data_IF_609419816213
#
_entry.id   IF_609419816213
#
_cell.length_a   1.000
_cell.length_b   1.000
_cell.length_c   1.000
_cell.angle_alpha   90.00
_cell.angle_beta   90.00
_cell.angle_gamma   90.00
#
_symmetry.space_group_name_H-M   'P 1'
#
loop_
_entity.id
_entity.type
_entity.pdbx_description
1 polymer ?
#
# COMPACT_ATOMS: atom_id res chain seq x y z
N UNK A 1 25.90 -8.67 -21.58
CA UNK A 1 24.71 -9.52 -22.00
C UNK A 1 23.95 -8.70 -23.03
N UNK A 2 23.59 -9.53 -24.11
CA UNK A 2 21.97 -8.20 -25.04
C UNK A 2 20.91 -9.29 -24.88
N UNK A 3 19.88 -8.71 -25.31
CA UNK A 3 18.36 -9.18 -25.08
C UNK A 3 18.53 -9.82 -26.84
N UNK A 4 17.56 -10.59 -26.68
CA UNK A 4 16.69 -10.94 -28.32
C UNK A 4 16.96 -9.90 -29.62
N UNK A 5 16.79 -8.75 -28.51
CA UNK A 5 17.24 -7.43 -29.83
C UNK A 5 18.42 -6.88 -29.62
N UNK A 6 19.43 -7.61 -29.59
CA UNK A 6 20.87 -6.75 -29.68
C UNK A 6 21.27 -5.52 -28.68
N UNK A 7 20.11 -5.56 -27.51
CA UNK A 7 20.54 -4.18 -26.63
C UNK A 7 20.85 -4.82 -25.06
N UNK A 8 21.83 -4.07 -24.64
CA UNK A 8 22.16 -4.77 -23.21
C UNK A 8 21.10 -5.25 -22.24
N UNK A 9 21.16 -6.13 -22.09
CA UNK A 9 20.24 -6.56 -20.65
C UNK A 9 20.25 -5.55 -19.50
N UNK A 10 19.08 -4.97 -19.01
CA UNK A 10 19.18 -4.19 -17.91
C UNK A 10 18.98 -4.35 -16.72
N UNK A 11 19.16 -4.37 -15.92
CA UNK A 11 18.99 -4.64 -14.39
C UNK A 11 17.74 -4.00 -13.57
N UNK A 12 16.65 -5.03 -13.35
CA UNK A 12 15.78 -3.84 -13.01
C UNK A 12 16.06 -3.11 -11.07
N UNK A 13 16.88 -2.44 -10.98
CA UNK A 13 17.56 -1.75 -9.60
C UNK A 13 16.31 -1.33 -8.76
N UNK A 14 14.94 -0.94 -9.53
CA UNK A 14 14.41 0.14 -8.95
C UNK A 14 13.55 -0.60 -7.67
N UNK A 15 13.36 -2.18 -8.45
CA UNK A 15 12.78 -3.26 -7.58
C UNK A 15 13.03 -3.62 -6.30
N UNK A 16 14.53 -3.50 -6.14
CA UNK A 16 15.58 -3.84 -5.26
C UNK A 16 16.16 -2.56 -4.25
N UNK A 17 15.67 -1.33 -5.10
CA UNK A 17 15.86 0.06 -4.37
C UNK A 17 15.46 -0.17 -2.40
N UNK A 18 15.91 0.29 -1.61
CA UNK A 18 15.43 0.54 -0.38
C UNK A 18 16.20 1.69 0.09
N UNK A 19 17.00 2.58 -0.74
CA UNK A 19 16.77 3.76 -0.10
C UNK A 19 15.53 4.48 0.09
N UNK A 20 16.44 5.91 1.13
CA UNK A 20 15.74 7.17 1.66
C UNK A 20 15.20 8.02 0.60
N UNK A 21 15.90 8.16 0.04
CA UNK A 21 16.12 9.39 -0.96
C UNK A 21 15.25 8.98 -2.38
N UNK A 22 14.40 9.41 -2.68
CA UNK A 22 13.40 9.96 -4.11
C UNK A 22 14.55 9.88 -5.16
N UNK A 23 14.60 8.72 -6.14
CA UNK A 23 15.49 9.25 -7.22
C UNK A 23 14.15 8.92 -8.28
N UNK A 24 14.40 10.09 -9.24
CA UNK A 24 13.54 10.40 -10.64
C UNK A 24 14.91 9.87 -11.70
N UNK A 25 14.39 9.17 -12.61
CA UNK A 25 14.88 8.51 -13.23
C UNK A 25 14.87 8.50 -14.84
N UNK A 26 15.03 8.38 -15.92
CA UNK A 26 14.75 8.11 -17.28
C UNK A 26 15.52 7.36 -18.13
N UNK A 27 15.75 7.34 -19.52
CA UNK A 27 16.49 6.08 -20.51
C UNK A 27 16.40 4.73 -20.55
N UNK A 28 14.75 4.46 -19.66
CA UNK A 28 14.44 3.07 -19.69
C UNK A 28 12.87 3.37 -19.52
N UNK A 29 12.38 3.09 -21.44
CA UNK A 29 10.96 3.64 -21.81
C UNK A 29 10.18 3.06 -20.68
N UNK A 30 9.53 3.39 -20.29
CA UNK A 30 8.14 2.41 -19.59
C UNK A 30 6.42 3.04 -20.41
N UNK A 31 5.58 2.09 -20.22
CA UNK A 31 4.48 2.77 -20.88
C UNK A 31 3.19 3.80 -19.91
N UNK A 32 3.99 3.82 -18.39
CA UNK A 32 3.47 4.78 -17.70
C UNK A 32 4.43 4.89 -16.63
N UNK A 33 4.54 6.28 -15.94
CA UNK A 33 5.15 6.43 -15.11
C UNK A 33 4.41 6.34 -13.61
N UNK A 34 5.00 5.37 -12.92
CA UNK A 34 4.42 4.42 -11.39
C UNK A 34 5.71 5.16 -10.65
N UNK A 35 5.15 4.97 -9.77
CA UNK A 35 6.33 4.91 -8.38
C UNK A 35 6.41 3.35 -8.09
N UNK A 36 7.83 3.34 -8.14
CA UNK A 36 8.39 1.77 -7.00
C UNK A 36 9.22 2.05 -6.43
N UNK A 37 8.99 1.54 -5.22
CA UNK A 37 10.50 1.14 -3.92
C UNK A 37 10.76 3.01 -3.93
N UNK A 38 10.36 4.14 -3.86
CA UNK A 38 10.69 5.05 -3.83
C UNK A 38 11.43 5.84 -5.19
N UNK A 39 11.59 4.82 -6.29
CA UNK A 39 11.52 5.72 -7.12
C UNK A 39 10.78 5.85 -8.63
N UNK A 40 10.98 6.66 -9.29
CA UNK A 40 9.96 7.41 -10.50
C UNK A 40 10.63 6.91 -11.83
N UNK A 41 9.97 6.59 -12.73
CA UNK A 41 10.54 6.42 -14.20
C UNK A 41 10.07 7.48 -15.07
N UNK A 42 10.44 8.64 -15.06
CA UNK A 42 9.25 9.55 -16.20
C UNK A 42 9.62 9.42 -17.75
N UNK A 43 10.44 8.92 -17.96
CA UNK A 43 10.38 7.94 -19.51
C UNK A 43 9.34 7.46 -19.64
N UNK A 44 8.15 8.11 -20.35
CA UNK A 44 6.85 7.95 -20.99
C UNK A 44 7.28 7.10 -22.58
N UNK A 45 8.56 7.23 -23.21
CA UNK A 45 8.89 7.15 -24.66
C UNK A 45 7.91 8.43 -25.56
N UNK A 46 8.40 9.26 -24.70
CA UNK A 46 7.62 10.87 -25.95
C UNK A 46 8.08 10.64 -27.47
N UNK A 47 9.31 10.73 -27.49
CA UNK A 47 9.87 10.30 -28.63
C UNK A 47 9.52 9.16 -29.86
N UNK A 48 8.76 8.12 -29.11
CA UNK A 48 8.20 6.70 -29.29
C UNK A 48 6.77 6.75 -29.84
N UNK A 49 6.12 8.26 -29.62
CA UNK A 49 4.74 8.50 -29.67
C UNK A 49 4.05 8.06 -28.56
N UNK A 50 4.70 7.92 -27.03
CA UNK A 50 4.31 7.82 -26.34
C UNK A 50 3.91 9.15 -25.55
N UNK A 51 4.51 9.52 -24.44
CA UNK A 51 3.66 10.73 -23.92
C UNK A 51 5.52 11.45 -23.21
N UNK A 52 4.79 12.50 -22.82
CA UNK A 52 6.14 13.32 -22.41
C UNK A 52 5.24 13.76 -20.77
N UNK A 53 6.01 13.43 -20.08
CA UNK A 53 5.56 13.30 -18.67
C UNK A 53 6.85 13.94 -17.55
N UNK A 54 5.73 14.80 -16.83
CA UNK A 54 7.15 15.49 -15.44
C UNK A 54 6.02 15.48 -14.11
N UNK A 55 7.24 15.72 -13.43
CA UNK A 55 6.81 15.44 -11.77
C UNK A 55 7.10 16.95 -11.17
N UNK A 56 5.91 17.76 -11.21
CA UNK A 56 5.76 18.54 -10.47
C UNK A 56 6.29 18.36 -8.44
N UNK A 57 7.45 19.03 -8.76
CA UNK A 57 7.81 19.11 -6.99
C UNK A 57 7.77 20.69 -6.52
N UNK A 58 7.72 21.16 -5.10
CA UNK A 58 7.52 19.58 -4.36
C UNK A 58 6.04 19.08 -4.00
N UNK A 59 5.11 19.16 -5.02
CA UNK A 59 3.47 18.74 -4.55
C UNK A 59 3.89 17.07 -4.63
N UNK A 60 4.74 16.62 -5.90
CA UNK A 60 5.07 15.38 -6.44
C UNK A 60 3.91 14.98 -7.18
N UNK A 61 2.90 15.79 -7.91
CA UNK A 61 2.07 15.33 -8.73
C UNK A 61 2.80 15.18 -10.09
N UNK A 62 1.82 14.21 -11.29
CA UNK A 62 2.58 13.83 -12.37
C UNK A 62 1.61 14.40 -13.33
N UNK A 63 2.53 15.18 -14.22
CA UNK A 63 1.69 15.82 -15.72
C UNK A 63 1.87 15.57 -16.70
N UNK A 64 1.51 15.08 -17.48
CA UNK A 64 1.83 14.21 -18.76
C UNK A 64 1.41 15.30 -20.39
N UNK A 65 1.80 14.82 -21.03
CA UNK A 65 1.04 15.75 -22.44
C UNK A 65 1.32 14.36 -23.51
N UNK A 66 -0.06 13.92 -24.77
CA UNK A 66 0.68 13.28 -25.20
C UNK A 66 1.41 13.12 -26.31
N UNK A 67 2.43 12.65 -27.01
CA UNK A 67 3.46 13.16 -28.01
C UNK A 67 2.47 13.37 -29.58
N UNK A 68 3.02 14.36 -30.50
CA UNK A 68 2.64 15.07 -31.28
C UNK A 68 2.64 13.99 -32.46
N UNK A 69 3.37 13.57 -32.74
CA UNK A 69 4.24 12.01 -33.36
C UNK A 69 4.49 10.99 -33.17
N UNK A 70 4.87 9.91 -33.51
CA UNK A 70 6.04 9.10 -33.14
C UNK A 70 7.14 9.87 -34.42
N UNK A 71 8.21 10.24 -33.30
CA UNK A 71 9.51 10.38 -33.98
C UNK A 71 10.67 9.52 -34.73
N UNK A 72 10.68 8.35 -33.68
CA UNK A 72 11.65 7.56 -33.79
C UNK A 72 11.04 6.22 -33.97
N UNK A 73 11.45 4.82 -34.50
CA UNK A 73 10.71 3.72 -33.95
C UNK A 73 11.80 3.08 -32.90
N UNK A 74 10.73 2.60 -31.82
CA UNK A 74 11.46 2.01 -30.66
C UNK A 74 12.26 0.49 -31.25
N UNK A 75 13.38 0.65 -30.62
CA UNK A 75 14.32 -0.96 -31.22
C UNK A 75 13.71 -1.94 -30.80
N UNK A 76 12.98 -1.87 -29.38
CA UNK A 76 12.16 -3.27 -29.26
C UNK A 76 10.94 -2.84 -28.89
N UNK A 77 9.79 -3.66 -28.89
CA UNK A 77 8.20 -3.51 -28.72
C UNK A 77 8.17 -2.36 -26.75
N UNK A 78 7.44 -1.24 -27.34
CA UNK A 78 7.29 -1.26 -25.86
C UNK A 78 6.35 -1.74 -25.55
N UNK A 79 6.63 -2.51 -24.55
CA UNK A 79 5.38 -3.36 -24.04
C UNK A 79 4.49 -2.97 -23.38
N UNK A 80 2.94 -2.23 -23.95
CA UNK A 80 1.72 -2.09 -24.15
C UNK A 80 1.15 -3.21 -23.15
N UNK A 81 1.91 -4.06 -21.27
CA UNK A 81 0.95 -5.12 -21.11
C UNK A 81 -0.04 -4.25 -20.39
N UNK A 82 -1.13 -4.28 -20.93
CA UNK A 82 -2.58 -4.52 -20.10
C UNK A 82 -2.48 -4.88 -18.16
N UNK A 83 -1.34 -4.60 -18.22
CA UNK A 83 -1.45 -5.17 -16.97
C UNK A 83 -2.12 -4.26 -15.80
N UNK A 84 -2.99 -4.52 -15.25
CA UNK A 84 -3.87 -4.20 -14.51
C UNK A 84 -3.58 -3.78 -12.98
N UNK A 85 -2.23 -4.30 -12.96
CA UNK A 85 -1.38 -3.99 -11.86
C UNK A 85 -0.36 -3.31 -11.77
N UNK A 86 -0.13 -2.10 -10.84
CA UNK A 86 1.11 -1.03 -10.61
C UNK A 86 2.52 -2.10 -10.81
N UNK A 87 3.47 -1.44 -10.77
CA UNK A 87 4.51 -1.57 -10.69
C UNK A 87 4.95 -1.85 -8.97
N UNK A 88 4.65 -0.74 -8.25
CA UNK A 88 4.58 -1.42 -6.93
C UNK A 88 3.58 -2.57 -6.77
N UNK A 89 2.19 -2.93 -7.26
CA UNK A 89 1.54 -3.88 -6.60
C UNK A 89 2.00 -5.17 -7.18
N UNK A 90 2.06 -5.61 -7.95
CA UNK A 90 3.47 -6.73 -8.90
C UNK A 90 4.16 -6.85 -7.76
N UNK A 91 5.53 -5.92 -7.31
CA UNK A 91 5.92 -6.20 -6.57
C UNK A 91 5.55 -6.81 -4.54
N UNK A 92 4.45 -6.23 -4.35
CA UNK A 92 4.01 -5.75 -3.01
C UNK A 92 3.19 -7.57 -2.18
N UNK A 93 3.56 -8.47 -3.31
CA UNK A 93 3.00 -10.38 -3.72
C UNK A 93 4.17 -10.51 -2.67
N UNK A 94 5.53 -9.91 -2.36
CA UNK A 94 6.72 -10.61 -1.99
C UNK A 94 6.85 -10.23 -0.47
N UNK A 95 7.07 -10.88 0.23
CA UNK A 95 7.28 -10.54 1.75
C UNK A 95 9.14 -10.56 1.56
N UNK A 96 9.89 -9.24 1.45
CA UNK A 96 11.23 -9.19 1.63
C UNK A 96 12.10 -8.98 2.57
N UNK A 97 12.77 -9.70 3.22
CA UNK A 97 13.74 -9.32 4.50
C UNK A 97 14.15 -7.64 4.18
N UNK A 98 14.46 -7.52 2.61
CA UNK A 98 15.55 -5.76 2.89
C UNK A 98 14.30 -4.83 3.03
N UNK A 99 13.08 -5.02 2.91
CA UNK A 99 12.38 -4.17 3.50
C UNK A 99 11.80 -3.57 5.02
N UNK A 100 12.32 -4.36 5.28
CA UNK A 100 11.99 -4.65 6.94
C UNK A 100 13.61 -4.27 7.84
N UNK A 101 14.83 -4.56 7.05
CA UNK A 101 16.03 -3.85 7.57
C UNK A 101 16.28 -2.80 7.80
N UNK A 102 16.77 -2.46 8.67
CA UNK A 102 17.32 -1.06 9.36
C UNK A 102 15.85 -0.25 10.09
N UNK A 103 16.17 0.82 10.51
CA UNK A 103 15.20 1.75 10.84
C UNK A 103 14.29 2.38 9.36
N UNK A 104 12.96 2.38 9.28
CA UNK A 104 12.38 2.93 8.86
C UNK A 104 11.68 4.32 9.38
N UNK A 105 11.71 5.21 8.40
CA UNK A 105 10.64 6.08 7.98
C UNK A 105 9.67 6.71 7.43
N UNK A 106 8.28 6.40 7.46
CA UNK A 106 7.47 6.75 6.85
C UNK A 106 6.92 8.07 6.78
N UNK A 107 6.40 8.35 5.90
CA UNK A 107 5.33 9.64 5.59
C UNK A 107 3.86 8.84 5.34
N UNK A 108 3.16 10.40 6.23
CA UNK A 108 1.80 9.71 6.05
C UNK A 108 0.86 10.69 5.81
N UNK A 109 -0.37 11.09 5.39
CA UNK A 109 -1.07 12.13 5.33
C UNK A 109 -1.43 13.14 6.06
N UNK A 110 -1.35 12.12 7.67
CA UNK A 110 -1.78 13.04 8.90
C UNK A 110 -0.55 13.26 9.92
N UNK A 111 1.16 12.72 9.41
CA UNK A 111 1.74 12.35 10.08
C UNK A 111 3.40 12.09 9.22
N UNK A 112 4.21 13.43 9.66
CA UNK A 112 4.97 13.76 8.27
C UNK A 112 6.47 12.44 8.75
N UNK A 113 7.01 12.24 9.95
CA UNK A 113 7.50 10.86 10.39
C UNK A 113 7.23 9.96 11.31
N UNK A 114 6.82 9.02 11.01
CA UNK A 114 6.50 7.71 11.92
C UNK A 114 8.07 7.01 11.59
N UNK A 115 8.51 6.73 12.80
CA UNK A 115 9.55 5.74 12.71
C UNK A 115 9.20 4.71 12.98
N UNK A 116 9.23 3.29 12.27
CA UNK A 116 9.31 1.57 12.57
C UNK A 116 10.68 1.45 13.05
N UNK A 117 10.95 0.79 14.31
CA UNK A 117 12.21 0.04 14.70
C UNK A 117 12.49 -1.41 13.70
N UNK A 118 13.54 -1.81 13.58
CA UNK A 118 13.94 -2.62 12.93
C UNK A 118 13.82 -4.02 13.72
N UNK A 119 13.33 -4.01 15.22
CA UNK A 119 12.82 -5.31 15.83
C UNK A 119 11.20 -5.72 15.29
N UNK A 120 10.55 -4.38 15.46
CA UNK A 120 9.33 -4.46 15.44
C UNK A 120 8.97 -4.86 13.75
N UNK A 121 9.66 -4.20 12.84
CA UNK A 121 9.78 -4.68 11.23
C UNK A 121 9.62 -6.57 11.37
N UNK A 122 11.18 -6.19 11.91
CA UNK A 122 11.27 -8.28 11.59
C UNK A 122 10.44 -9.17 12.25
N UNK A 123 9.97 -8.41 13.45
CA UNK A 123 8.90 -9.41 14.62
C UNK A 123 7.73 -9.73 13.55
N UNK A 124 7.24 -8.70 12.81
CA UNK A 124 5.72 -8.30 12.32
C UNK A 124 5.88 -9.18 10.84
N UNK A 125 6.80 -8.86 9.91
CA UNK A 125 7.88 -10.25 8.59
C UNK A 125 7.69 -11.99 9.12
N UNK A 126 8.02 -12.23 10.60
CA UNK A 126 8.31 -13.21 11.13
C UNK A 126 6.83 -13.80 10.99
N UNK A 127 5.78 -13.02 11.47
CA UNK A 127 4.68 -13.91 11.62
C UNK A 127 3.90 -13.63 10.14
N UNK A 128 4.30 -12.67 9.24
CA UNK A 128 3.53 -12.16 8.05
C UNK A 128 3.64 -13.75 7.10
N UNK A 129 5.28 -13.93 7.42
CA UNK A 129 5.53 -15.35 6.58
C UNK A 129 5.24 -16.62 6.68
N UNK A 130 4.23 -16.34 7.65
CA UNK A 130 4.12 -17.89 8.57
C UNK A 130 2.41 -18.10 8.36
N UNK A 131 1.59 -17.10 8.57
CA UNK A 131 0.34 -17.40 9.19
C UNK A 131 -0.61 -15.99 8.11
N UNK A 132 0.22 -14.94 7.73
CA UNK A 132 -0.40 -13.74 7.22
C UNK A 132 -1.24 -14.08 5.83
N UNK A 133 -2.54 -14.09 5.59
CA UNK A 133 -2.78 -13.70 3.89
C UNK A 133 -2.32 -12.98 3.26
N UNK A 134 -2.42 -13.05 2.36
CA UNK A 134 -1.50 -12.52 1.19
C UNK A 134 -1.69 -10.78 1.50
N UNK A 135 -0.30 -10.13 1.76
CA UNK A 135 0.14 -9.00 1.88
C UNK A 135 -0.93 -7.84 1.10
N UNK A 136 -0.70 -8.06 0.02
CA UNK A 136 -1.93 -7.02 -0.65
C UNK A 136 -2.85 -6.70 0.03
N UNK A 137 -3.92 -7.61 0.66
CA UNK A 137 -5.05 -7.31 1.41
C UNK A 137 -5.07 -6.59 2.92
N UNK A 138 -3.23 -6.73 3.40
CA UNK A 138 -3.37 -6.56 4.42
C UNK A 138 -3.63 -4.36 4.76
N UNK A 139 -4.69 -3.84 5.15
CA UNK A 139 -4.85 -2.48 5.06
C UNK A 139 -4.27 -1.86 6.95
N UNK A 140 -3.92 -0.96 7.04
CA UNK A 140 -3.82 -0.40 7.95
C UNK A 140 -5.35 0.10 9.09
N UNK A 141 -5.32 -0.28 9.94
CA UNK A 141 -6.11 -0.18 10.80
C UNK A 141 -5.98 0.96 11.92
N UNK A 142 -6.87 1.69 12.27
CA UNK A 142 -6.09 2.44 13.62
C UNK A 142 -6.26 1.52 14.92
N UNK A 143 -5.51 2.01 15.76
CA UNK A 143 -5.92 1.10 17.48
C UNK A 143 -6.98 1.60 17.81
N UNK A 144 -7.20 0.37 18.17
CA UNK A 144 -9.41 0.80 18.93
C UNK A 144 -9.22 2.09 19.68
N UNK A 145 -10.06 2.37 19.98
CA UNK A 145 -9.89 3.18 21.43
C UNK A 145 -9.45 2.79 22.72
N UNK A 146 -8.68 4.01 23.22
CA UNK A 146 -8.89 3.72 24.88
C UNK A 146 -9.99 3.15 25.70
N UNK A 147 -9.90 2.92 26.56
CA UNK A 147 -11.24 2.84 27.37
C UNK A 147 -11.14 4.48 28.06
N UNK A 148 -12.29 4.65 28.46
CA UNK A 148 -12.80 5.90 29.01
C UNK A 148 -11.95 5.86 30.24
N UNK A 149 -12.07 7.22 31.28
CA UNK A 149 -11.38 7.31 32.24
C UNK A 149 -12.11 6.28 33.10
N UNK A 150 -11.25 5.99 34.48
CA UNK A 150 -12.14 5.17 35.39
C UNK A 150 -13.26 6.23 36.36
N UNK A 151 -14.11 5.11 36.29
CA UNK A 151 -15.55 6.63 37.02
C UNK A 151 -15.42 6.84 38.31
N UNK A 152 -15.75 8.17 38.70
CA UNK A 152 -15.83 8.86 39.82
C UNK A 152 -17.17 7.97 40.88
N UNK A 153 -18.01 7.29 40.22
CA UNK A 153 -19.20 6.47 40.68
C UNK A 153 -18.94 5.36 41.42
N UNK A 154 -19.28 5.04 42.82
CA UNK A 154 -19.22 4.36 43.81
C UNK A 154 -19.79 3.24 43.08
N UNK A 155 -18.71 1.77 43.40
CA UNK A 155 -19.00 0.72 42.91
C UNK A 155 -18.98 0.00 41.38
N UNK A 156 -18.02 1.27 40.72
CA UNK A 156 -18.09 1.13 38.76
C UNK A 156 -16.67 1.76 38.67
N UNK A 157 -15.92 0.39 37.98
CA UNK A 157 -14.79 0.98 37.61
C UNK A 157 -14.49 1.48 36.03
N UNK A 158 -15.88 1.93 35.27
CA UNK A 158 -16.44 2.30 34.27
C UNK A 158 -17.70 2.50 34.34
N UNK A 159 -17.83 3.71 33.73
CA UNK A 159 -19.33 4.09 33.81
C UNK A 159 -19.94 5.06 32.43
N UNK A 160 -20.95 5.09 31.63
CA UNK A 160 -20.99 5.88 30.50
C UNK A 160 -20.50 7.45 30.43
N UNK A 161 -21.26 7.74 31.45
CA UNK A 161 -20.60 9.46 32.10
C UNK A 161 -19.05 9.71 31.95
N UNK A 162 -17.99 9.05 32.13
CA UNK A 162 -16.70 9.84 32.04
C UNK A 162 -17.12 9.93 29.74
N UNK A 163 -17.17 8.42 29.53
CA UNK A 163 -17.07 8.39 27.73
C UNK A 163 -17.49 9.37 27.60
N UNK A 164 -19.10 9.99 27.52
CA UNK A 164 -19.85 11.18 26.93
C UNK A 164 -19.05 12.31 27.48
N UNK A 165 -18.64 12.61 29.02
CA UNK A 165 -17.95 13.82 29.04
C UNK A 165 -16.48 13.84 28.28
N UNK A 166 -15.87 13.03 28.19
CA UNK A 166 -14.63 12.75 26.98
C UNK A 166 -15.33 13.63 25.81
N UNK A 167 -15.93 12.60 25.12
CA UNK A 167 -17.09 13.12 23.70
C UNK A 167 -16.89 14.51 23.79
N UNK A 168 -17.58 15.11 24.40
CA UNK A 168 -17.95 16.59 25.03
C UNK A 168 -16.60 17.32 24.66
N UNK A 169 -15.69 16.96 25.45
CA UNK A 169 -14.55 17.81 25.89
C UNK A 169 -14.21 17.87 24.51
N UNK A 170 -14.47 17.09 23.46
CA UNK A 170 -13.86 17.38 21.83
C UNK A 170 -14.48 17.66 20.77
N UNK A 171 -15.61 18.28 21.72
CA UNK A 171 -17.12 18.80 20.60
C UNK A 171 -17.23 18.07 19.28
N UNK A 172 -17.41 16.71 20.29
CA UNK A 172 -18.46 15.14 19.48
C UNK A 172 -19.93 16.22 19.92
N UNK A 173 -20.40 16.38 18.98
CA UNK A 173 -21.64 16.78 19.18
C UNK A 173 -22.88 15.34 19.07
N UNK A 174 -22.38 14.45 18.66
CA UNK A 174 -23.01 13.49 18.34
C UNK A 174 -22.48 11.94 18.62
N UNK A 175 -22.40 11.23 19.37
CA UNK A 175 -22.13 9.98 19.57
C UNK A 175 -23.15 8.64 19.35
N UNK A 176 -22.66 7.74 18.42
CA UNK A 176 -23.50 5.90 18.42
C UNK A 176 -23.31 5.15 19.21
N UNK A 177 -24.27 4.69 19.97
CA UNK A 177 -23.69 3.73 21.07
C UNK A 177 -24.17 2.16 21.06
N UNK A 178 -23.10 1.54 20.78
CA UNK A 178 -23.51 -0.02 20.19
C UNK A 178 -23.46 -1.02 21.24
N UNK A 179 -23.90 -2.34 21.31
CA UNK A 179 -23.59 -3.24 21.94
C UNK A 179 -22.04 -3.49 21.05
N UNK A 180 -21.32 -4.38 22.38
CA UNK A 180 -19.91 -4.72 22.43
C UNK A 180 -20.61 -6.19 22.50
N UNK A 181 -20.46 -7.21 21.36
CA UNK A 181 -19.88 -8.37 21.47
C UNK A 181 -18.73 -8.82 22.04
N UNK A 182 -18.80 -9.99 22.66
CA UNK A 182 -17.69 -10.50 23.10
C UNK A 182 -17.36 -11.44 21.63
N UNK A 183 -15.92 -11.90 21.48
CA UNK A 183 -15.34 -12.34 20.31
C UNK A 183 -13.65 -11.61 19.87
N UNK A 184 -13.42 -12.50 19.69
CA UNK A 184 -12.73 -12.48 18.62
C UNK A 184 -12.17 -11.20 17.29
N UNK A 185 -11.86 -10.02 17.54
CA UNK A 185 -11.95 -9.06 16.44
C UNK A 185 -11.18 -9.69 15.15
N UNK A 186 -12.42 -9.35 13.90
CA UNK A 186 -12.19 -9.95 12.63
C UNK A 186 -11.80 -8.47 11.72
N UNK A 187 -10.92 -8.70 10.82
CA UNK A 187 -10.99 -8.00 10.11
C UNK A 187 -11.36 -7.94 8.77
N UNK A 188 -12.42 -7.50 8.04
CA UNK A 188 -13.15 -7.77 6.88
C UNK A 188 -12.89 -7.01 5.50
N UNK A 189 -12.80 -7.60 4.72
CA UNK A 189 -12.31 -6.32 3.29
C UNK A 189 -13.26 -7.08 2.00
N UNK A 190 -14.34 -6.30 1.79
CA UNK A 190 -15.17 -6.63 0.81
C UNK A 190 -15.00 -6.36 -0.26
N UNK A 191 -14.67 -5.73 -1.53
CA UNK A 191 -15.09 -5.26 -2.49
C UNK A 191 -16.64 -6.02 -3.76
N UNK A 192 -16.82 -4.94 -4.82
CA UNK A 192 -17.98 -4.95 -4.95
C UNK A 192 -18.20 -6.57 -5.89
N UNK A 193 -17.10 -6.57 -6.45
CA UNK A 193 -16.15 -7.29 -7.54
C UNK A 193 -14.81 -7.65 -7.75
N UNK A 194 -14.46 -8.99 -8.62
CA UNK A 194 -12.69 -9.26 -8.64
C UNK A 194 -11.87 -8.07 -8.98
N UNK A 195 -13.16 -7.44 -10.56
CA UNK A 195 -12.60 -6.41 -11.23
C UNK A 195 -12.00 -5.12 -10.11
N UNK A 196 -13.11 -4.71 -9.44
CA UNK A 196 -13.06 -3.80 -8.42
C UNK A 196 -11.74 -4.26 -6.76
N UNK A 197 -11.62 -5.54 -6.93
CA UNK A 197 -10.33 -6.38 -6.46
C UNK A 197 -9.29 -6.18 -6.90
N UNK A 198 -9.48 -6.11 -7.90
CA UNK A 198 -7.55 -6.13 -8.91
C UNK A 198 -7.69 -5.09 -8.59
N UNK A 199 -7.93 -4.21 -9.51
CA UNK A 199 -8.27 -2.61 -8.82
C UNK A 199 -7.52 -2.40 -8.25
N UNK A 200 -8.03 -2.06 -7.12
CA UNK A 200 -8.29 -1.48 -5.80
C UNK A 200 -6.84 -2.26 -4.85
N UNK A 201 -6.47 -3.51 -4.99
CA UNK A 201 -5.74 -4.50 -4.33
C UNK A 201 -4.63 -5.16 -5.02
N UNK A 202 -4.86 -5.12 -6.26
CA UNK A 202 -3.62 -5.94 -6.83
C UNK A 202 -3.84 -7.72 -7.08
N UNK A 203 -5.40 -8.22 -6.31
CA UNK A 203 -5.26 -9.43 -6.06
C UNK A 203 -5.92 -9.81 -7.61
N UNK A 204 -5.17 -10.76 -8.42
CA UNK A 204 -5.99 -11.50 -9.29
C UNK A 204 -6.93 -12.45 -9.56
N UNK A 205 -6.79 -13.36 -8.01
CA UNK A 205 -7.09 -14.22 -8.27
C UNK A 205 -8.44 -14.57 -8.31
N UNK A 206 -9.49 -13.73 -8.47
CA UNK A 206 -10.48 -13.61 -8.78
C UNK A 206 -11.31 -13.70 -7.48
N UNK A 207 -10.84 -13.15 -6.64
CA UNK A 207 -11.53 -12.88 -4.73
C UNK A 207 -12.34 -11.88 -4.92
N UNK A 208 -13.08 -11.37 -4.17
CA UNK A 208 -14.17 -10.33 -3.97
C UNK A 208 -13.61 -9.73 -2.48
N UNK A 209 -12.81 -10.81 -2.16
CA UNK A 209 -12.66 -10.02 -0.20
C UNK A 209 -11.96 -11.00 0.82
N UNK A 210 -11.67 -10.71 1.36
CA UNK A 210 -10.98 -11.81 2.82
C UNK A 210 -11.42 -11.31 3.94
N UNK A 211 -11.43 -12.13 4.83
CA UNK A 211 -11.41 -11.92 6.43
C UNK A 211 -10.26 -12.24 6.91
N UNK A 212 -9.74 -11.76 7.96
CA UNK A 212 -8.42 -11.94 8.99
C UNK A 212 -8.54 -11.83 10.05
N UNK A 213 -7.97 -12.26 10.98
CA UNK A 213 -7.69 -11.66 12.36
C UNK A 213 -6.62 -10.53 12.43
N UNK A 214 -6.43 -9.77 13.71
CA UNK A 214 -5.91 -8.30 13.90
C UNK A 214 -4.57 -9.35 13.34
N UNK A 215 -3.61 -9.68 13.56
CA UNK A 215 -2.70 -9.87 13.52
C UNK A 215 -2.20 -10.52 11.85
N UNK A 216 -3.42 -10.61 10.56
CA UNK A 216 -3.55 -11.20 9.41
C UNK A 216 -3.61 -12.24 9.01
N UNK A 217 -3.67 -13.30 9.91
CA UNK A 217 -4.23 -14.33 9.77
C UNK A 217 -5.71 -14.66 9.05
N UNK A 218 -5.49 -15.98 8.34
CA UNK A 218 -6.99 -15.93 8.05
C UNK A 218 -8.01 -16.14 9.00
N UNK A 219 -9.19 -15.82 9.20
CA UNK A 219 -9.96 -16.18 10.42
C UNK A 219 -10.86 -17.38 9.90
N UNK A 220 -10.98 -17.86 9.22
CA UNK A 220 -11.59 -18.67 8.80
C UNK A 220 -10.56 -20.21 8.17
N UNK A 221 -10.57 -21.30 8.54
CA UNK A 221 -9.52 -22.30 7.72
C UNK A 221 -10.46 -22.88 6.53
N UNK A 222 -11.49 -22.73 6.34
CA UNK A 222 -12.40 -23.02 4.70
C UNK A 222 -12.44 -21.38 4.00
N UNK A 223 -11.72 -22.00 2.64
CA UNK A 223 -12.25 -20.73 1.42
C UNK A 223 -13.72 -20.47 1.46
N UNK A 224 -13.97 -21.81 1.44
CA UNK A 224 -16.12 -21.36 0.85
C UNK A 224 -17.05 -20.86 1.65
N UNK A 225 -16.33 -20.12 2.85
CA UNK A 225 -17.18 -19.40 3.84
C UNK A 225 -16.77 -17.99 3.25
#
# INVERSE_FOLDING_TARGET
>A
ETDEFGLPVRYPWAMDYRGKTTIVYGHTPTPKAEWLNNTLCLDTGCVFGGKLTALRYPEMELCDVPALAQYAEPSRPLGFSEDLLSAQQAHDDVLDFADVSGKRILSTTLRHKISVREENAAAALEVMSRFAVNPRWLIYLPPTMSPSETSERDGYLEYPSEAFAYFARHEVAQVVCEEKHMGSRAVIVVCRDAETTTNRFGVTTGECGVIYTRTGRHFFNDASL
#
